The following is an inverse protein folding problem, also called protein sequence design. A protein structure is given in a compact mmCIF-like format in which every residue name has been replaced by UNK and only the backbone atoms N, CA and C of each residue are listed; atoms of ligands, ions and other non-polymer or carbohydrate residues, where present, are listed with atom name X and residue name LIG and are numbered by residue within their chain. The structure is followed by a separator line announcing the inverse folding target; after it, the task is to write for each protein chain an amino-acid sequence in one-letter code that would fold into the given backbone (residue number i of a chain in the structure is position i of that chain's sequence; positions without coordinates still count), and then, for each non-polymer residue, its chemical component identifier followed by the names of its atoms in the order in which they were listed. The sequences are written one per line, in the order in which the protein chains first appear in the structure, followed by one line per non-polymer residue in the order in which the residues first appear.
data_IF_310942504070
#
_entry.id   IF_310942504070
#
_cell.length_a   1.000
_cell.length_b   1.000
_cell.length_c   1.000
_cell.angle_alpha   90.00
_cell.angle_beta   90.00
_cell.angle_gamma   90.00
#
_symmetry.space_group_name_H-M   'P 1'
#
loop_
_entity.id
_entity.type
_entity.pdbx_description
1 polymer ?
#
# COMPACT_ATOMS: atom_id res chain seq x y z
N UNK A 1 9.80 1.91 -8.57
CA UNK A 1 9.20 2.43 -7.32
C UNK A 1 10.05 1.52 -6.37
N UNK A 2 10.57 0.17 -6.88
CA UNK A 2 11.09 -0.25 -6.01
C UNK A 2 12.56 0.49 -5.19
N UNK A 3 12.74 0.81 -4.18
CA UNK A 3 13.69 1.71 -3.77
C UNK A 3 14.66 1.00 -2.66
N UNK A 4 14.07 -0.19 -2.01
CA UNK A 4 14.51 -1.01 -0.54
C UNK A 4 15.36 -1.64 -1.34
N UNK A 5 16.64 -1.75 -0.36
CA UNK A 5 17.82 -2.44 -0.80
C UNK A 5 17.29 -4.21 -0.89
N UNK A 6 16.31 -4.85 0.11
CA UNK A 6 15.44 -5.88 0.41
C UNK A 6 14.55 -6.17 -1.00
N UNK A 7 13.56 -5.44 -1.59
CA UNK A 7 12.98 -5.40 -3.09
C UNK A 7 14.04 -5.61 -4.35
N UNK A 8 15.21 -4.43 -3.74
CA UNK A 8 15.74 -5.03 -5.23
C UNK A 8 16.52 -6.25 -5.17
N UNK A 9 17.01 -6.58 -4.40
CA UNK A 9 17.75 -8.09 -3.83
C UNK A 9 16.58 -9.50 -4.26
N UNK A 10 15.46 -9.08 -3.73
CA UNK A 10 14.54 -10.14 -3.75
C UNK A 10 13.71 -9.99 -5.69
N UNK A 11 13.85 -8.69 -6.24
CA UNK A 11 13.38 -7.96 -6.98
C UNK A 11 11.60 -8.60 -6.68
N UNK A 12 10.81 -8.03 -5.99
CA UNK A 12 9.58 -8.42 -5.30
C UNK A 12 9.29 -7.08 -4.82
N UNK A 13 8.10 -6.57 -4.89
CA UNK A 13 7.60 -5.05 -4.14
C UNK A 13 7.19 -6.10 -3.04
N UNK A 14 7.64 -5.38 -1.66
CA UNK A 14 7.42 -5.90 -0.29
C UNK A 14 6.32 -4.79 0.60
N UNK A 15 6.76 -3.32 0.36
CA UNK A 15 6.27 -2.28 1.16
C UNK A 15 4.97 -1.32 0.05
N UNK A 16 3.96 -1.10 0.06
CA UNK A 16 2.78 -0.72 -1.04
C UNK A 16 3.49 1.00 -0.67
N UNK A 17 3.51 1.77 -2.28
CA UNK A 17 3.93 3.30 -2.25
C UNK A 17 3.26 3.88 -2.74
N UNK A 18 2.86 4.72 -2.74
CA UNK A 18 2.30 5.93 -3.38
C UNK A 18 2.80 6.81 -3.95
N UNK A 19 2.40 7.36 -5.51
CA UNK A 19 3.45 8.31 -6.56
C UNK A 19 1.71 9.19 -6.86
N UNK A 20 2.14 10.04 -7.60
CA UNK A 20 0.96 10.40 -8.25
C UNK A 20 1.60 11.08 -9.77
N UNK A 21 0.46 11.00 -10.57
CA UNK A 21 1.00 11.71 -11.90
C UNK A 21 -0.44 12.44 -12.06
N UNK A 22 -0.10 13.79 -13.67
CA UNK A 22 -0.85 15.02 -13.73
C UNK A 22 -1.53 14.25 -15.11
N UNK A 23 -2.31 14.37 -15.05
CA UNK A 23 -3.61 13.74 -16.85
C UNK A 23 -4.67 14.50 -17.18
N UNK A 24 -4.55 15.16 -18.41
CA UNK A 24 -5.77 16.09 -18.74
C UNK A 24 -5.98 16.63 -17.15
N UNK A 25 -5.81 17.93 -16.65
CA UNK A 25 -6.11 18.53 -15.37
C UNK A 25 -6.68 17.46 -14.50
N UNK A 26 -6.51 16.50 -14.04
CA UNK A 26 -6.36 15.07 -12.90
C UNK A 26 -5.38 14.94 -12.32
N UNK A 27 -4.96 14.84 -10.92
CA UNK A 27 -4.35 14.20 -10.43
C UNK A 27 -4.64 12.64 -10.21
N UNK A 28 -4.10 11.94 -10.58
CA UNK A 28 -3.65 10.35 -10.56
C UNK A 28 -3.00 9.88 -9.37
N UNK A 29 -3.13 9.50 -8.49
CA UNK A 29 -2.81 8.78 -7.41
C UNK A 29 -2.74 7.56 -7.09
N UNK A 30 -1.31 6.51 -7.91
CA UNK A 30 -1.44 5.73 -7.55
C UNK A 30 -0.46 4.96 -7.08
N UNK A 31 -1.31 3.61 -5.90
CA UNK A 31 -0.95 2.57 -5.30
C UNK A 31 -0.05 1.32 -5.61
N UNK A 32 0.99 1.50 -5.73
CA UNK A 32 1.84 0.15 -6.07
C UNK A 32 1.57 -0.62 -4.61
N UNK A 33 1.65 -2.02 -4.88
CA UNK A 33 0.86 -2.67 -3.94
C UNK A 33 1.88 -4.30 -4.19
N UNK A 34 2.28 -4.91 -3.59
CA UNK A 34 2.65 -5.82 -3.11
C UNK A 34 2.13 -7.39 -3.78
N UNK A 35 2.39 -7.96 -4.69
CA UNK A 35 2.04 -9.04 -5.52
C UNK A 35 1.86 -10.22 -4.76
N UNK A 36 2.82 -10.44 -3.28
CA UNK A 36 2.88 -11.77 -2.70
C UNK A 36 1.97 -11.58 -1.89
N UNK A 37 1.01 -12.76 -1.10
CA UNK A 37 0.34 -12.96 -0.57
C UNK A 37 0.63 -13.17 1.19
N UNK A 38 1.93 -13.17 1.36
CA UNK A 38 2.67 -12.32 2.60
C UNK A 38 2.41 -11.57 2.69
N UNK A 39 2.30 -10.44 2.15
CA UNK A 39 2.13 -8.76 2.19
C UNK A 39 0.40 -8.69 1.93
N UNK A 40 -0.30 -9.48 1.82
CA UNK A 40 -1.68 -9.74 1.79
C UNK A 40 -2.21 -8.60 3.12
N UNK A 41 -1.99 -8.17 4.31
CA UNK A 41 -2.67 -6.96 4.83
C UNK A 41 -1.74 -6.15 4.11
N UNK A 42 -1.14 -5.82 3.76
CA UNK A 42 -0.50 -4.07 3.36
C UNK A 42 -1.58 -4.10 2.21
N UNK A 43 -1.58 -4.91 1.50
CA UNK A 43 -2.34 -4.81 0.43
C UNK A 43 -4.27 -4.45 0.99
N UNK A 44 -4.67 -5.01 1.20
CA UNK A 44 -5.87 -4.37 2.17
C UNK A 44 -6.32 -3.74 2.91
N UNK A 45 -4.95 -2.39 3.30
CA UNK A 45 -4.75 -1.61 3.95
C UNK A 45 -5.15 -0.52 3.26
N UNK A 46 -4.08 -0.64 1.87
CA UNK A 46 -4.30 0.60 1.23
C UNK A 46 -5.28 0.67 -0.09
N UNK A 47 -5.98 -0.52 -0.38
CA UNK A 47 -7.31 -0.57 -0.74
C UNK A 47 -7.80 0.74 0.06
N UNK A 48 -8.41 0.93 0.72
CA UNK A 48 -9.08 2.02 1.78
C UNK A 48 -8.34 3.21 1.37
N UNK A 49 -7.40 3.76 0.51
CA UNK A 49 -7.27 4.86 0.03
C UNK A 49 -7.53 5.16 -1.14
N UNK A 50 -8.25 3.68 -1.95
CA UNK A 50 -8.27 3.68 -3.62
C UNK A 50 -9.75 3.61 -3.94
N UNK A 51 -9.79 4.61 -5.30
CA UNK A 51 -11.24 5.02 -5.76
C UNK A 51 -11.53 3.49 -7.10
N UNK A 52 -10.41 3.09 -7.83
CA UNK A 52 -10.77 1.91 -8.37
C UNK A 52 -9.79 1.09 -8.44
N UNK A 53 -9.41 0.45 -8.82
CA UNK A 53 -8.37 -1.25 -9.17
C UNK A 53 -7.75 -1.37 -10.49
N UNK A 54 -6.46 -1.18 -10.74
CA UNK A 54 -6.00 -2.06 -11.97
C UNK A 54 -5.43 -3.45 -11.67
N UNK A 55 -6.20 -4.23 -12.50
CA UNK A 55 -6.06 -5.33 -12.12
C UNK A 55 -4.75 -5.72 -13.22
N UNK A 56 -3.33 -6.07 -13.48
CA UNK A 56 -2.50 -6.59 -14.38
C UNK A 56 -2.42 -8.34 -14.04
N UNK A 57 -2.59 -8.72 -14.95
CA UNK A 57 -2.49 -10.41 -15.60
C UNK A 57 -1.58 -10.28 -16.10
N UNK A 58 -0.79 -11.23 -16.57
CA UNK A 58 0.17 -11.94 -17.50
C UNK A 58 -0.11 -12.41 -18.39
N UNK A 59 -0.20 -11.81 -19.59
CA UNK A 59 -0.90 -12.92 -21.22
C UNK A 59 -0.40 -14.20 -21.19
N UNK A 60 1.10 -14.29 -20.67
CA UNK A 60 1.47 -15.81 -20.76
C UNK A 60 1.08 -17.08 -19.69
N UNK A 61 1.10 -16.27 -18.44
CA UNK A 61 1.17 -17.08 -16.94
C UNK A 61 -1.04 -17.02 -16.82
N UNK A 62 -1.36 -15.94 -17.10
CA UNK A 62 -2.81 -16.05 -16.60
C UNK A 62 -3.35 -15.81 -15.57
N UNK A 63 -3.90 -16.09 -14.49
CA UNK A 63 -4.91 -15.64 -13.40
C UNK A 63 -3.41 -16.72 -12.50
N UNK A 64 -3.47 -15.97 -11.14
CA UNK A 64 -2.20 -16.28 -10.27
C UNK A 64 -3.21 -16.46 -9.09
N UNK A 65 -2.90 -17.14 -7.98
CA UNK A 65 -3.54 -17.17 -6.76
C UNK A 65 -3.55 -15.86 -6.02
N UNK A 66 -2.16 -15.48 -6.18
CA UNK A 66 -2.29 -13.93 -5.66
C UNK A 66 -3.42 -12.71 -6.66
N UNK A 67 -3.65 -12.71 -7.60
CA UNK A 67 -4.65 -12.57 -8.24
C UNK A 67 -6.25 -12.36 -7.63
N UNK A 68 -6.40 -13.62 -7.57
CA UNK A 68 -7.99 -14.36 -6.92
C UNK A 68 -7.90 -13.48 -5.59
N UNK A 69 -6.77 -13.59 -4.87
CA UNK A 69 -7.32 -13.35 -3.56
C UNK A 69 -6.94 -11.25 -3.60
N UNK A 70 -6.70 -10.76 -3.99
CA UNK A 70 -6.52 -8.89 -4.42
C UNK A 70 -7.87 -8.77 -4.95
N UNK A 71 -8.02 -9.40 -5.43
CA UNK A 71 -9.31 -8.87 -6.65
C UNK A 71 -10.58 -9.39 -5.93
N UNK A 72 -10.34 -10.44 -5.29
CA UNK A 72 -11.73 -10.67 -3.80
C UNK A 72 -11.60 -9.29 -2.71
N UNK A 73 -10.69 -8.83 -2.09
CA UNK A 73 -10.74 -7.73 -1.38
C UNK A 73 -11.10 -6.30 -2.07
N UNK A 74 -10.44 -6.41 -3.40
CA UNK A 74 -10.79 -4.96 -3.42
C UNK A 74 -12.47 -5.47 -4.56
N UNK A 75 -13.26 -6.31 -4.69
CA UNK A 75 -14.27 -6.27 -5.04
C UNK A 75 -15.28 -6.34 -4.06
N UNK A 76 -14.88 -6.90 -2.51
CA UNK A 76 -15.79 -6.47 -1.13
C UNK A 76 -15.94 -5.17 -1.11
N UNK A 77 -14.76 -4.39 -1.14
CA UNK A 77 -14.66 -2.88 -1.00
C UNK A 77 -15.46 -2.44 -1.88
N UNK A 78 -16.21 -2.76 -2.74
CA UNK A 78 -16.88 -1.73 -4.15
C UNK A 78 -15.89 -1.15 -4.67
N UNK A 79 -14.51 -1.59 -5.22
CA UNK A 79 -13.81 -1.18 -6.40
C UNK A 79 -14.21 -1.18 -7.75
N UNK A 80 -14.51 -0.08 -8.55
CA UNK A 80 -14.36 -0.88 -9.66
C UNK A 80 -13.30 -1.13 -10.51
N UNK A 81 -12.88 -2.49 -10.73
CA UNK A 81 -11.70 -2.78 -11.57
C UNK A 81 -11.38 -2.22 -12.84
N UNK A 82 -10.29 -2.59 -13.65
CA UNK A 82 -9.83 -1.95 -15.17
C UNK A 82 -8.95 -3.38 -15.58
N UNK A 83 -9.42 -4.24 -15.95
CA UNK A 83 -8.01 -5.22 -16.38
C UNK A 83 -7.25 -4.91 -17.66
N UNK A 84 -5.85 -5.11 -16.99
CA UNK A 84 -5.01 -5.02 -18.17
C UNK A 84 -4.29 -6.35 -18.36
N UNK A 85 -4.14 -7.23 -19.27
CA UNK A 85 -3.56 -8.12 -20.07
C UNK A 85 -2.23 -7.77 -20.37
N UNK A 86 -1.24 -7.69 -19.63
CA UNK A 86 0.17 -7.37 -19.61
C UNK A 86 0.85 -8.23 -20.24
N UNK A 87 2.11 -7.96 -20.60
CA UNK A 87 3.03 -8.84 -21.65
C UNK A 87 2.68 -9.08 -22.49
N UNK A 88 1.71 -8.47 -23.26
CA UNK A 88 2.08 -8.95 -24.68
C UNK A 88 3.46 -8.97 -25.72
N UNK A 89 4.24 -8.23 -25.26
CA UNK A 89 5.44 -8.47 -25.78
C UNK A 89 6.13 -9.45 -25.92
N UNK A 90 5.44 -10.48 -24.55
CA UNK A 90 6.10 -12.45 -25.35
C UNK A 90 5.37 -13.20 -26.10
N UNK A 91 6.57 -13.61 -26.65
CA UNK A 91 6.35 -14.52 -27.66
C UNK A 91 4.75 -15.68 -27.35
N UNK A 92 5.01 -16.38 -26.25
CA UNK A 92 4.00 -17.42 -25.66
C UNK A 92 2.98 -16.30 -25.17
N UNK A 93 2.49 -15.33 -25.14
CA UNK A 93 0.91 -14.69 -25.18
C UNK A 93 -0.18 -15.32 -25.67
N UNK A 94 -1.49 -15.49 -24.83
CA UNK A 94 -2.39 -15.99 -25.07
C UNK A 94 -3.65 -15.05 -24.60
N UNK A 95 -3.64 -14.27 -25.04
CA UNK A 95 -4.03 -12.71 -24.34
C UNK A 95 -5.66 -12.94 -24.53
N UNK A 96 -6.40 -14.08 -25.34
CA UNK A 96 -7.51 -14.26 -25.54
C UNK A 96 -8.40 -15.09 -24.37
N UNK A 97 -7.76 -16.27 -24.09
CA UNK A 97 -7.65 -17.15 -23.23
C UNK A 97 -7.59 -16.99 -21.81
N UNK A 98 -6.25 -15.88 -21.69
CA UNK A 98 -6.22 -15.13 -20.38
C UNK A 98 -7.53 -14.28 -19.68
N UNK A 99 -7.83 -13.55 -20.90
CA UNK A 99 -9.21 -12.78 -20.71
C UNK A 99 -10.12 -13.52 -20.13
N UNK A 100 -10.60 -14.99 -20.88
CA UNK A 100 -11.73 -15.49 -20.17
C UNK A 100 -11.33 -16.54 -18.86
N UNK A 101 -10.07 -16.32 -18.58
CA UNK A 101 -9.85 -16.93 -17.18
C UNK A 101 -10.07 -15.76 -16.54
N UNK A 102 -10.00 -14.63 -16.71
CA UNK A 102 -9.77 -13.35 -15.79
C UNK A 102 -11.69 -13.16 -15.51
N UNK A 103 -12.52 -13.54 -16.81
CA UNK A 103 -13.92 -13.65 -16.31
C UNK A 103 -14.10 -15.03 -15.84
N UNK A 104 -14.24 -15.73 -16.00
CA UNK A 104 -14.05 -16.70 -15.43
C UNK A 104 -14.09 -16.52 -13.14
N UNK A 105 -12.75 -16.41 -13.00
CA UNK A 105 -12.09 -15.44 -11.96
C UNK A 105 -13.49 -14.78 -11.19
N UNK A 106 -14.07 -14.06 -11.96
CA UNK A 106 -14.36 -12.56 -11.45
C UNK A 106 -15.92 -13.58 -10.82
N UNK A 107 -16.74 -14.18 -11.95
CA UNK A 107 -18.30 -14.87 -11.32
C UNK A 107 -17.58 -15.77 -10.55
N UNK A 108 -16.59 -16.60 -10.15
CA UNK A 108 -16.51 -17.36 -8.96
C UNK A 108 -16.06 -16.47 -7.76
N UNK A 109 -15.58 -15.79 -7.73
CA UNK A 109 -16.21 -14.29 -7.04
C UNK A 109 -16.99 -13.42 -6.45
N UNK A 110 -18.36 -14.00 -7.10
CA UNK A 110 -19.80 -13.84 -6.60
C UNK A 110 -19.58 -11.98 -7.25
N UNK A 111 -19.01 -11.78 -8.32
CA UNK A 111 -18.78 -10.50 -9.03
C UNK A 111 -19.76 -10.24 -9.22
N UNK A 112 -21.18 -8.81 -8.92
CA UNK A 112 -22.01 -8.08 -9.50
C UNK A 112 -21.91 -7.79 -10.86
N UNK A 113 -23.58 -7.09 -11.38
CA UNK A 113 -23.23 -7.00 -12.87
C UNK A 113 -22.23 -5.69 -13.06
N UNK A 114 -22.34 -5.01 -12.03
CA UNK A 114 -21.24 -3.57 -12.30
C UNK A 114 -19.60 -4.20 -12.80
N UNK A 115 -19.70 -5.10 -11.76
CA UNK A 115 -17.72 -5.44 -11.83
C UNK A 115 -17.89 -5.92 -12.44
N UNK A 116 -18.67 -6.91 -13.41
CA UNK A 116 -18.70 -7.87 -14.75
C UNK A 116 -18.23 -7.26 -15.69
N UNK A 117 -18.67 -5.63 -16.00
CA UNK A 117 -18.75 -4.72 -16.71
C UNK A 117 -17.48 -4.32 -16.75
N UNK A 118 -16.42 -4.81 -16.20
CA UNK A 118 -14.86 -4.15 -16.16
C UNK A 118 -14.04 -4.19 -17.59
N UNK A 119 -14.09 -2.29 -18.09
CA UNK A 119 -13.28 -2.40 -19.27
C UNK A 119 -11.57 -3.42 -19.46
N UNK A 120 -11.40 -3.36 -20.59
CA UNK A 120 -10.23 -4.13 -20.84
C UNK A 120 -9.22 -3.56 -21.19
N UNK A 121 -7.55 -3.27 -21.25
CA UNK A 121 -6.51 -2.97 -22.27
C UNK A 121 -5.64 -4.17 -22.21
N UNK A 122 -5.04 -4.07 -23.66
CA UNK A 122 -4.00 -4.56 -23.88
C UNK A 122 -2.66 -3.79 -23.42
N UNK A 123 -1.44 -4.49 -22.82
CA UNK A 123 -0.76 -3.75 -22.91
C UNK A 123 0.94 -4.54 -22.88
N UNK A 124 1.92 -3.95 -22.66
CA UNK A 124 3.38 -4.13 -22.59
C UNK A 124 3.62 -3.21 -21.99
N UNK A 125 3.68 -2.89 -20.33
CA UNK A 125 4.69 -1.86 -19.51
C UNK A 125 6.13 -2.12 -19.75
N UNK A 126 6.57 -2.96 -20.24
CA UNK A 126 7.97 -2.92 -20.78
C UNK A 126 8.16 -2.04 -21.75
N UNK A 127 7.52 -2.19 -22.77
CA UNK A 127 7.53 -1.27 -24.02
C UNK A 127 6.94 0.10 -23.84
N UNK A 128 6.13 0.53 -22.72
CA UNK A 128 5.39 1.62 -22.66
C UNK A 128 4.03 2.01 -23.23
N UNK A 129 3.01 0.71 -23.03
CA UNK A 129 2.22 1.10 -24.53
C UNK A 129 0.66 0.01 -24.02
N UNK A 130 -0.27 0.95 -24.22
CA UNK A 130 -1.31 0.24 -24.01
C UNK A 130 -2.50 -0.03 -25.21
N UNK A 131 -3.10 -0.55 -25.49
CA UNK A 131 -4.67 -0.63 -26.99
C UNK A 131 -5.55 -1.32 -25.96
N UNK A 132 -6.72 -0.69 -26.90
CA UNK A 132 -7.82 -1.55 -26.63
C UNK A 132 -8.29 -2.78 -27.34
N UNK A 133 -7.07 -3.11 -28.02
CA UNK A 133 -7.30 -4.65 -29.00
C UNK A 133 -6.02 -5.27 -29.00
N UNK A 134 -6.05 -6.32 -28.75
CA UNK A 134 -4.79 -7.43 -29.26
C UNK A 134 -3.66 -6.81 -30.39
N UNK A 135 -4.22 -6.45 -31.15
CA UNK A 135 -3.72 -5.68 -32.51
C UNK A 135 -3.88 -4.29 -32.80
N UNK A 136 -3.98 -3.94 -31.55
CA UNK A 136 -4.34 -2.55 -31.49
C UNK A 136 -3.01 -1.68 -31.87
N UNK A 137 -3.18 -0.41 -31.74
CA UNK A 137 -1.57 0.11 -32.50
C UNK A 137 -0.87 0.52 -30.58
N UNK A 138 0.29 0.34 -30.45
CA UNK A 138 1.40 0.02 -29.46
C UNK A 138 1.72 1.44 -29.62
N UNK A 139 1.59 2.50 -29.18
CA UNK A 139 2.06 4.02 -28.92
C UNK A 139 2.73 4.24 -28.12
N UNK A 140 1.99 4.29 -26.59
CA UNK A 140 2.13 5.13 -25.68
C UNK A 140 1.35 4.17 -24.50
N UNK A 141 1.15 5.08 -23.22
CA UNK A 141 -0.15 4.83 -22.56
C UNK A 141 -0.97 5.53 -22.31
N UNK A 142 -1.39 6.15 -23.49
CA UNK A 142 -2.57 7.21 -22.62
C UNK A 142 -3.95 6.60 -22.81
N UNK A 143 -3.64 5.67 -23.77
CA UNK A 143 -5.36 4.79 -23.54
C UNK A 143 -5.72 4.47 -22.15
N UNK A 144 -4.76 4.15 -22.00
CA UNK A 144 -4.85 3.47 -20.05
C UNK A 144 -5.30 5.33 -18.75
N UNK A 145 -4.48 5.84 -19.71
CA UNK A 145 -5.02 7.22 -18.59
C UNK A 145 -5.64 7.67 -18.88
N UNK A 146 -6.38 7.54 -20.18
CA UNK A 146 -7.78 8.04 -20.66
C UNK A 146 -8.58 7.47 -19.59
N UNK A 147 -8.47 5.93 -20.00
CA UNK A 147 -9.92 5.10 -19.34
C UNK A 147 -9.83 4.93 -17.76
N UNK A 148 -8.38 5.47 -17.24
CA UNK A 148 -8.81 5.81 -15.76
C UNK A 148 -9.39 6.64 -15.35
N UNK A 149 -9.42 8.01 -16.06
CA UNK A 149 -10.40 9.09 -15.54
C UNK A 149 -11.67 8.56 -16.08
N UNK A 150 -11.99 8.22 -17.23
CA UNK A 150 -13.44 8.02 -17.60
C UNK A 150 -13.78 6.75 -17.16
N UNK A 151 -13.22 5.75 -16.30
CA UNK A 151 -13.72 4.83 -15.58
C UNK A 151 -14.07 5.08 -14.09
N UNK A 152 -12.48 5.35 -13.57
CA UNK A 152 -12.52 5.50 -11.91
C UNK A 152 -12.90 6.75 -11.50
N UNK A 153 -14.14 7.18 -11.32
CA UNK A 153 -15.09 8.18 -10.62
C UNK A 153 -14.57 8.70 -8.75
N UNK A 154 -13.66 9.79 -9.00
CA UNK A 154 -13.51 10.18 -7.27
C UNK A 154 -14.22 10.05 -6.70
N UNK A 155 -13.66 9.55 -5.33
CA UNK A 155 -15.48 9.40 -4.01
C UNK A 155 -15.40 11.15 -4.26
N UNK A 156 -16.79 10.78 -3.53
CA UNK A 156 -17.21 12.69 -3.38
C UNK A 156 -16.65 12.63 -1.39
N UNK A 157 -15.90 13.65 -1.57
CA UNK A 157 -15.29 13.78 0.19
C UNK A 157 -15.85 15.34 0.43
N UNK A 158 -16.46 15.66 1.47
CA UNK A 158 -16.89 16.51 1.84
C UNK A 158 -15.02 18.05 2.82
N UNK A 159 -15.30 18.63 2.10
CA UNK A 159 -13.96 19.72 2.32
C UNK A 159 -14.49 20.22 3.52
N UNK A 160 -15.43 20.49 3.75
CA UNK A 160 -16.31 21.53 4.85
C UNK A 160 -15.90 20.93 6.09
N UNK A 161 -16.31 19.82 6.33
CA UNK A 161 -16.38 18.92 7.49
C UNK A 161 -14.43 19.37 8.67
N UNK A 162 -14.42 19.09 9.65
CA UNK A 162 -13.34 18.73 10.13
C UNK A 162 -11.87 17.75 9.57
N UNK A 163 -11.22 17.94 9.75
CA UNK A 163 -10.02 16.76 9.31
C UNK A 163 -9.98 15.95 9.87
N UNK A 164 -9.89 14.65 8.86
CA UNK A 164 -9.91 13.22 9.24
C UNK A 164 -9.74 12.38 8.15
N UNK A 165 -8.35 12.04 8.79
CA UNK A 165 -7.34 10.76 7.55
C UNK A 165 -7.26 9.51 8.08
N UNK A 166 -8.07 8.40 7.43
CA UNK A 166 -7.16 7.01 8.27
C UNK A 166 -5.47 7.06 7.61
N UNK A 167 -4.55 6.69 8.91
CA UNK A 167 -3.15 6.16 8.97
C UNK A 167 -3.20 4.66 8.38
N UNK A 168 -2.83 4.31 7.15
CA UNK A 168 -2.93 2.96 6.15
C UNK A 168 -1.50 3.02 6.05
N UNK A 169 -0.61 3.30 6.20
CA UNK A 169 1.51 3.41 6.20
C UNK A 169 2.16 3.85 7.06
N UNK A 170 2.91 3.31 7.96
CA UNK A 170 4.16 4.32 8.36
C UNK A 170 5.17 3.93 7.74
N UNK A 171 6.06 5.54 8.25
CA UNK A 171 7.68 5.13 7.38
C UNK A 171 8.21 5.57 8.72
N UNK A 172 9.07 5.24 9.20
CA UNK A 172 10.49 5.61 10.33
C UNK A 172 11.20 6.13 9.05
N UNK A 173 11.20 7.63 9.51
CA UNK A 173 12.29 8.70 9.30
C UNK A 173 12.96 9.04 9.64
N UNK A 174 14.89 9.00 9.71
CA UNK A 174 15.17 9.43 10.01
C UNK A 174 15.90 10.75 10.99
N UNK A 175 14.93 11.78 10.03
CA UNK A 175 15.27 13.46 9.82
C UNK A 175 13.65 13.82 10.61
N UNK A 176 12.82 13.02 10.12
CA UNK A 176 11.03 13.46 10.15
C UNK A 176 10.70 12.41 11.29
N UNK A 177 11.13 11.47 12.39
CA UNK A 177 10.45 10.60 12.79
C UNK A 177 9.63 9.73 12.60
N UNK A 178 8.53 9.67 13.13
CA UNK A 178 7.09 8.90 12.26
C UNK A 178 6.41 9.59 11.57
N UNK A 179 6.18 8.53 10.30
CA UNK A 179 5.77 9.65 9.22
C UNK A 179 4.14 8.63 8.73
N UNK A 180 3.06 9.02 8.73
CA UNK A 180 1.91 8.13 9.03
C UNK A 180 1.42 8.72 7.78
N UNK A 181 1.10 7.67 6.32
CA UNK A 181 0.46 7.76 5.45
C UNK A 181 -1.21 7.49 5.26
N UNK A 182 -1.42 8.55 4.31
CA UNK A 182 -3.25 8.20 4.64
C UNK A 182 -3.85 8.71 3.11
N UNK A 183 -5.29 8.69 2.95
CA UNK A 183 -6.05 9.44 2.12
C UNK A 183 -6.63 10.41 3.36
N UNK A 184 -6.63 11.90 2.25
CA UNK A 184 -7.72 12.45 3.88
C UNK A 184 -9.14 12.23 3.59
N UNK A 185 -9.82 11.76 4.34
CA UNK A 185 -11.19 11.05 4.25
C UNK A 185 -12.20 12.24 4.30
N UNK A 186 -12.26 13.44 4.85
CA UNK A 186 -12.76 14.71 5.15
C UNK A 186 -12.13 15.89 5.25
N UNK A 187 -12.45 16.92 5.21
CA UNK A 187 -11.53 18.04 6.03
C UNK A 187 -10.45 18.54 5.28
N UNK A 188 -9.50 19.24 5.46
CA UNK A 188 -8.60 19.99 5.26
C UNK A 188 -7.40 19.95 6.00
N UNK A 189 -6.00 19.44 6.16
CA UNK A 189 -5.26 19.16 6.82
C UNK A 189 -4.14 20.83 6.77
N UNK A 190 -3.99 21.27 7.48
CA UNK A 190 -2.97 22.40 7.59
C UNK A 190 -1.45 22.36 8.34
N UNK A 191 -0.64 22.70 7.62
CA UNK A 191 0.57 22.67 8.80
C UNK A 191 0.56 23.30 9.69
N UNK A 192 0.74 23.11 10.98
CA UNK A 192 1.08 23.60 12.13
C UNK A 192 -0.08 23.20 13.19
N UNK A 193 -1.18 22.77 12.07
CA UNK A 193 -2.53 22.03 12.74
C UNK A 193 -2.45 21.89 14.13
N UNK A 194 -3.50 21.84 15.50
CA UNK A 194 -3.58 20.40 16.11
C UNK A 194 -4.49 19.30 15.74
N UNK A 195 -3.88 18.54 15.94
CA UNK A 195 -4.42 17.29 15.61
C UNK A 195 -4.89 15.83 16.47
N UNK A 196 -5.31 15.06 16.76
CA UNK A 196 -5.36 13.62 17.47
C UNK A 196 -5.14 12.46 16.88
N UNK A 197 -4.73 11.61 17.27
CA UNK A 197 -4.97 10.20 16.75
C UNK A 197 -5.80 9.30 17.63
N UNK A 198 -7.04 9.15 17.20
CA UNK A 198 -7.71 7.64 18.18
C UNK A 198 -7.80 6.42 17.52
N UNK A 199 -7.85 5.29 17.90
CA UNK A 199 -7.99 4.20 18.06
C UNK A 199 -9.23 3.74 17.48
N UNK A 200 -9.17 2.76 17.32
CA UNK A 200 -10.80 2.10 16.59
C UNK A 200 -11.94 2.03 17.64
N UNK A 201 -10.88 1.98 18.69
CA UNK A 201 -12.43 1.66 19.81
C UNK A 201 -12.62 3.70 19.94
N UNK A 202 -12.33 4.45 19.29
CA UNK A 202 -12.98 5.92 20.11
C UNK A 202 -11.50 6.30 20.96
N UNK A 203 -10.66 5.48 21.50
CA UNK A 203 -9.86 6.02 22.45
C UNK A 203 -8.65 7.03 21.71
N UNK A 204 -8.19 8.20 22.52
CA UNK A 204 -7.09 8.99 21.99
C UNK A 204 -5.66 8.11 22.50
N UNK A 205 -4.87 7.98 21.68
CA UNK A 205 -4.04 7.50 21.48
C UNK A 205 -3.16 8.42 21.37
N UNK A 206 -2.80 9.69 20.78
CA UNK A 206 -1.96 10.54 20.75
C UNK A 206 -2.31 12.25 20.59
N UNK A 207 -1.79 13.06 20.83
CA UNK A 207 -2.21 14.37 20.58
C UNK A 207 -0.95 15.13 20.34
N UNK A 208 -1.29 15.85 18.90
CA UNK A 208 0.02 16.95 18.63
C UNK A 208 0.03 17.95 17.60
N UNK A 209 1.28 18.60 17.41
CA UNK A 209 0.80 19.67 16.10
C UNK A 209 1.52 18.86 14.50
N UNK A 210 0.47 19.04 13.78
CA UNK A 210 0.66 18.30 12.31
C UNK A 210 1.84 19.48 11.57
N UNK A 211 3.47 18.71 12.15
CA UNK A 211 5.00 19.61 11.79
C UNK A 211 4.79 19.84 10.26
N UNK A 212 4.70 18.93 10.14
CA UNK A 212 5.02 18.62 8.00
C UNK A 212 3.57 17.68 7.16
N UNK A 213 3.13 18.45 6.37
CA UNK A 213 2.99 17.96 5.24
C UNK A 213 3.86 17.29 4.07
N UNK A 214 3.22 16.59 3.37
CA UNK A 214 4.04 16.08 2.54
C UNK A 214 3.08 15.27 1.38
N UNK A 215 3.34 15.50 0.07
CA UNK A 215 2.53 14.36 -0.86
C UNK A 215 3.41 14.16 -2.27
N UNK A 216 3.21 12.90 -3.13
CA UNK A 216 4.03 12.64 -4.03
C UNK A 216 3.71 13.59 -5.11
N UNK A 217 4.79 13.76 -5.80
CA UNK A 217 4.42 14.02 -7.15
C UNK A 217 5.97 13.56 -8.02
N UNK A 218 5.10 12.41 -8.50
CA UNK A 218 5.70 11.40 -9.52
C UNK A 218 6.03 10.69 -8.85
N UNK A 219 7.57 10.32 -8.11
CA UNK A 219 8.53 9.43 -7.45
C UNK A 219 8.83 10.36 -6.18
N UNK A 220 8.82 11.89 -6.10
CA UNK A 220 9.52 12.74 -4.99
C UNK A 220 8.55 12.99 -4.32
N UNK A 221 8.37 13.41 -2.96
CA UNK A 221 8.04 14.24 -1.73
C UNK A 221 8.12 15.36 -1.67
N UNK A 222 7.19 15.92 -1.68
CA UNK A 222 7.29 17.88 -2.17
C UNK A 222 6.68 18.13 -0.44
N UNK A 223 6.87 18.94 0.08
CA UNK A 223 6.22 19.92 1.03
C UNK A 223 4.80 19.99 0.51
N UNK A 224 3.79 20.61 1.38
CA UNK A 224 2.69 21.56 1.21
C UNK A 224 1.85 21.76 2.26
N UNK A 225 1.92 22.95 2.67
CA UNK A 225 0.65 23.75 3.37
C UNK A 225 -0.17 23.31 3.86
N UNK A 226 -0.76 22.68 2.74
CA UNK A 226 -2.58 22.37 2.90
C UNK A 226 -2.65 21.40 1.99
N UNK A 227 -3.32 19.82 2.60
CA UNK A 227 -3.87 18.80 1.66
C UNK A 227 -5.92 18.80 1.71
N UNK A 228 -6.29 18.48 1.19
CA UNK A 228 -7.40 18.39 1.06
C UNK A 228 -8.01 16.72 1.21
N UNK A 229 -9.52 16.69 1.41
CA UNK A 229 -9.98 15.58 1.26
C UNK A 229 -10.06 14.99 -0.41
N UNK A 230 -9.58 13.95 -0.35
CA UNK A 230 -9.20 13.35 -1.06
C UNK A 230 -7.60 13.13 -1.89
N UNK A 231 -6.95 13.95 -1.12
CA UNK A 231 -5.50 13.87 -1.32
C UNK A 231 -4.65 12.69 -0.36
N UNK A 232 -3.74 12.03 -1.02
CA UNK A 232 -3.14 10.80 -0.50
C UNK A 232 -1.76 11.43 0.13
N UNK A 233 -1.79 11.83 1.38
CA UNK A 233 -0.44 12.56 2.20
C UNK A 233 0.16 11.66 2.88
N UNK A 234 1.72 12.42 3.31
CA UNK A 234 2.56 12.16 4.33
C UNK A 234 2.36 13.10 5.16
N UNK A 235 2.22 12.84 6.79
CA UNK A 235 1.83 13.41 7.96
C UNK A 235 3.01 13.50 8.96
N UNK A 236 3.62 14.33 9.14
CA UNK A 236 4.36 14.04 10.64
C UNK A 236 3.87 15.00 11.95
N UNK A 237 4.16 14.38 12.61
CA UNK A 237 3.55 15.03 14.29
C UNK A 237 3.44 14.59 15.40
N UNK A 238 2.91 13.31 15.27
CA UNK A 238 2.41 12.30 16.07
C UNK A 238 3.49 11.10 16.39
N UNK A 239 3.80 10.75 17.51
CA UNK A 239 4.84 10.06 18.11
C UNK A 239 4.51 8.56 18.79
N UNK A 240 3.14 8.47 19.20
CA UNK A 240 2.66 7.21 19.53
C UNK A 240 1.43 6.38 18.23
N UNK A 241 0.86 7.61 17.43
CA UNK A 241 0.01 7.16 16.69
C UNK A 241 0.77 5.95 15.31
N UNK A 242 -0.53 5.09 15.17
CA UNK A 242 -0.01 3.80 14.35
C UNK A 242 -1.21 3.59 13.02
N UNK A 243 -1.09 2.61 12.42
CA UNK A 243 -1.44 2.46 11.81
C UNK A 243 -3.11 1.97 11.65
N UNK A 244 -3.83 1.83 10.91
CA UNK A 244 -5.34 2.22 10.93
C UNK A 244 -6.06 2.53 12.69
N UNK A 245 -5.05 3.86 12.93
CA UNK A 245 -5.67 5.21 13.78
C UNK A 245 -6.10 6.11 13.12
N UNK A 246 -7.26 7.17 13.43
CA UNK A 246 -7.73 7.89 12.47
C UNK A 246 -7.17 9.02 13.46
N UNK A 247 -6.46 9.94 12.38
CA UNK A 247 -5.60 11.19 12.74
C UNK A 247 -6.80 12.11 12.25
N UNK A 248 -7.06 13.20 13.15
CA UNK A 248 -7.72 13.98 13.10
C UNK A 248 -7.95 15.65 13.71
N UNK A 249 -8.59 16.17 13.29
CA UNK A 249 -8.87 17.09 14.59
C UNK A 249 -9.45 17.14 15.88
N UNK A 250 -9.51 17.80 16.58
CA UNK A 250 -9.56 17.39 18.42
C UNK A 250 -11.15 17.46 18.60
N UNK A 251 -12.12 17.87 17.54
CA UNK A 251 -13.56 17.90 17.58
C UNK A 251 -13.79 16.21 16.76
N UNK A 252 -12.92 15.66 16.19
CA UNK A 252 -13.27 14.63 15.48
C UNK A 252 -14.25 13.60 16.82
N UNK A 253 -14.62 12.40 16.82
CA UNK A 253 -14.47 11.54 17.87
C UNK A 253 -14.57 9.81 17.44
N UNK A 254 -15.54 10.04 16.57
CA UNK A 254 -15.76 8.80 15.55
C UNK A 254 -14.93 7.72 14.89
N UNK A 255 -14.16 7.32 15.09
CA UNK A 255 -12.83 6.80 13.93
C UNK A 255 -13.33 6.12 12.88
N UNK A 256 -12.46 6.58 11.47
CA UNK A 256 -12.95 5.99 10.39
C UNK A 256 -12.85 4.64 10.46
N UNK A 257 -13.76 3.50 10.09
CA UNK A 257 -13.66 2.14 9.58
C UNK A 257 -12.36 1.95 9.11
N UNK A 258 -11.39 1.00 9.52
CA UNK A 258 -10.44 0.25 9.26
C UNK A 258 -10.72 -1.13 9.36
N UNK A 259 -10.29 -2.04 8.44
CA UNK A 259 -9.53 -3.26 8.39
C UNK A 259 -8.68 -3.53 9.22
N UNK A 260 -8.86 -4.23 10.64
CA UNK A 260 -7.99 -4.85 11.82
C UNK A 260 -6.66 -5.44 11.28
N UNK A 261 -6.09 -5.36 11.50
CA UNK A 261 -4.20 -5.96 11.37
C UNK A 261 -4.45 -7.41 12.33
N UNK A 262 -4.88 -8.39 10.90
CA UNK A 262 -4.78 -9.93 11.48
C UNK A 262 -3.40 -10.48 12.30
N UNK A 263 -3.69 -11.14 13.24
CA UNK A 263 -2.34 -11.41 13.94
C UNK A 263 -1.30 -12.30 13.38
N UNK A 264 -0.25 -12.24 13.61
CA UNK A 264 1.24 -12.85 12.65
C UNK A 264 0.47 -14.46 12.97
N UNK A 265 1.18 -15.19 12.02
CA UNK A 265 0.91 -16.64 11.81
C UNK A 265 2.09 -17.75 12.20
N UNK A 266 3.25 -17.29 11.95
CA UNK A 266 4.54 -17.86 12.68
C UNK A 266 4.98 -17.02 13.15
N UNK A 267 6.35 -17.59 13.89
CA UNK A 267 6.97 -16.92 15.22
C UNK A 267 8.93 -17.51 14.66
N UNK A 268 9.63 -16.53 14.79
CA UNK A 268 11.09 -17.05 15.05
C UNK A 268 11.73 -16.66 15.96
N UNK A 269 12.75 -17.07 16.51
CA UNK A 269 13.38 -16.72 17.90
C UNK A 269 15.17 -16.19 17.25
N UNK A 270 15.57 -15.32 17.21
CA UNK A 270 16.82 -14.33 16.70
C UNK A 270 17.63 -14.40 17.92
N UNK A 271 18.96 -14.99 18.34
CA UNK A 271 19.48 -14.97 19.05
C UNK A 271 20.74 -14.40 18.49
N UNK A 272 22.01 -13.94 19.62
CA UNK A 272 23.21 -13.98 18.81
C UNK A 272 24.15 -15.38 19.18
N UNK A 273 25.01 -15.02 17.77
CA UNK A 273 26.06 -16.85 17.56
C UNK A 273 26.84 -16.52 18.80
N UNK A 274 26.70 -17.91 19.37
CA UNK A 274 27.44 -18.09 20.99
C UNK A 274 28.37 -18.97 20.41
N UNK A 275 28.67 -19.69 19.04
CA UNK A 275 29.20 -20.65 18.91
C UNK A 275 30.58 -20.01 19.08
N UNK A 276 31.70 -20.97 19.13
CA UNK A 276 33.19 -20.82 18.51
C UNK A 276 33.87 -20.31 17.62
N UNK A 277 33.13 -20.09 16.47
CA UNK A 277 33.48 -19.46 15.42
C UNK A 277 32.37 -17.81 15.20
N UNK A 278 31.46 -17.54 16.50
CA UNK A 278 31.17 -16.30 16.42
C UNK A 278 32.16 -15.32 16.68
N UNK A 279 31.44 -14.27 15.48
CA UNK A 279 32.32 -13.20 15.02
C UNK A 279 34.42 -12.85 14.08
N UNK A 280 33.72 -13.93 13.42
CA UNK A 280 34.32 -14.68 11.72
C UNK A 280 34.20 -14.23 10.70
N UNK A 281 32.51 -13.91 10.31
CA UNK A 281 32.40 -13.21 10.13
C UNK A 281 30.88 -11.86 10.37
N UNK A 282 31.21 -11.28 9.33
CA UNK A 282 29.68 -10.38 9.74
C UNK A 282 30.23 -9.21 10.71
N UNK A 283 29.88 -7.78 10.77
CA UNK A 283 30.13 -6.86 10.95
C UNK A 283 29.36 -6.31 12.31
N UNK A 284 28.06 -6.64 12.61
CA UNK A 284 26.52 -6.16 12.97
C UNK A 284 25.80 -6.82 13.66
N UNK A 285 26.82 -8.06 14.67
CA UNK A 285 26.38 -8.90 15.14
C UNK A 285 25.82 -8.94 16.64
N UNK A 286 26.41 -7.88 17.01
CA UNK A 286 25.68 -7.45 18.61
C UNK A 286 24.33 -7.69 18.97
N UNK A 287 24.06 -8.13 20.43
CA UNK A 287 22.66 -8.33 21.02
C UNK A 287 21.70 -6.62 20.71
N UNK A 288 22.65 -6.06 21.29
CA UNK A 288 21.77 -4.39 20.45
C UNK A 288 22.14 -4.11 19.28
N UNK A 289 22.71 -4.18 18.30
CA UNK A 289 22.84 -3.71 16.89
C UNK A 289 21.26 -5.02 16.29
N UNK A 290 21.22 -6.29 16.53
CA UNK A 290 20.37 -7.18 16.20
C UNK A 290 18.80 -6.11 16.55
N UNK A 291 18.85 -6.01 17.87
CA UNK A 291 17.45 -5.44 18.92
C UNK A 291 16.98 -4.78 17.84
N UNK A 292 17.83 -3.61 18.05
CA UNK A 292 18.04 -2.60 17.06
C UNK A 292 17.16 -2.37 15.76
N UNK A 293 17.81 -3.04 15.13
CA UNK A 293 17.38 -3.32 13.63
C UNK A 293 16.05 -4.17 13.94
N UNK A 294 16.05 -5.08 14.27
CA UNK A 294 14.61 -5.79 14.31
C UNK A 294 13.09 -5.14 15.33
N UNK A 295 13.82 -4.21 15.93
CA UNK A 295 12.65 -3.55 16.59
C UNK A 295 12.24 -2.00 15.32
N UNK A 296 13.34 -1.76 14.57
CA UNK A 296 13.33 -0.43 13.85
C UNK A 296 12.41 -1.46 12.34
N UNK A 297 12.55 -3.19 12.22
CA UNK A 297 11.82 -3.36 11.03
C UNK A 297 10.12 -3.31 11.56
N UNK A 298 10.31 -3.93 12.68
CA UNK A 298 8.43 -4.31 13.08
C UNK A 298 7.87 -2.50 13.61
N UNK A 299 8.97 -1.80 13.74
CA UNK A 299 8.31 -0.14 13.38
C UNK A 299 7.67 0.28 12.17
N UNK A 300 8.28 -0.64 11.30
CA UNK A 300 8.10 0.03 9.75
C UNK A 300 7.18 -0.58 9.37
N UNK A 301 7.13 -2.08 9.37
CA UNK A 301 6.45 -2.99 9.32
C UNK A 301 4.94 -3.58 10.12
N UNK A 302 3.96 -3.26 10.37
CA UNK A 302 2.90 -3.58 11.11
C UNK A 302 2.36 -4.91 11.32
N UNK A 303 2.59 -5.91 9.74
CA UNK A 303 2.10 -7.44 9.68
C UNK A 303 3.45 -7.48 10.56
N UNK A 304 4.55 -7.67 11.06
CA UNK A 304 5.27 -7.96 11.68
C UNK A 304 5.19 -7.39 13.48
N UNK A 305 5.25 -8.33 14.37
CA UNK A 305 5.33 -8.36 15.82
C UNK A 305 6.50 -8.30 16.34
N UNK A 306 6.74 -8.08 17.39
CA UNK A 306 8.49 -8.06 17.93
C UNK A 306 8.58 -8.29 19.92
N UNK A 307 9.18 -8.90 19.90
CA UNK A 307 8.92 -9.10 21.44
C UNK A 307 10.63 -9.60 22.04
N UNK A 308 10.81 -9.18 23.43
CA UNK A 308 11.65 -9.75 24.15
C UNK A 308 11.73 -10.52 24.81
N UNK A 309 12.47 -11.66 25.09
CA UNK A 309 12.64 -12.26 26.18
C UNK A 309 13.21 -11.92 27.84
N UNK A 310 12.68 -12.16 28.53
CA UNK A 310 12.91 -11.50 30.15
C UNK A 310 14.61 -11.57 30.17
N UNK A 311 15.70 -12.14 29.62
CA UNK A 311 16.82 -11.71 29.77
C UNK A 311 17.10 -10.81 28.55
N UNK A 312 17.20 -10.45 27.30
CA UNK A 312 17.29 -10.12 26.20
C UNK A 312 18.10 -10.35 25.68
N UNK A 313 18.18 -11.55 25.67
CA UNK A 313 19.58 -12.59 24.78
C UNK A 313 18.46 -12.63 23.28
N UNK A 314 17.23 -13.31 23.72
CA UNK A 314 16.72 -13.30 22.72
C UNK A 314 15.67 -13.17 22.30
N UNK A 315 15.36 -12.68 20.92
CA UNK A 315 13.99 -12.42 20.36
C UNK A 315 13.16 -12.67 19.36
N UNK A 316 12.13 -12.62 19.71
CA UNK A 316 11.21 -13.54 19.09
C UNK A 316 10.62 -12.23 17.82
N UNK A 317 10.53 -12.90 16.59
CA UNK A 317 9.53 -12.10 15.48
C UNK A 317 8.57 -12.72 15.28
N UNK A 318 7.43 -12.03 14.68
CA UNK A 318 6.47 -12.84 14.80
C UNK A 318 5.96 -12.04 12.92
N UNK A 319 5.43 -12.74 12.09
CA UNK A 319 4.89 -12.31 10.88
C UNK A 319 3.99 -13.15 10.36
N UNK A 320 3.25 -13.10 8.86
CA UNK A 320 2.44 -13.81 8.25
C UNK A 320 2.68 -15.19 6.99
N UNK A 321 4.70 -14.57 7.17
CA UNK A 321 5.07 -15.74 6.01
C UNK A 321 6.33 -15.35 5.74
N UNK A 322 7.15 -16.48 5.42
CA UNK A 322 8.77 -16.53 5.23
C UNK A 322 9.17 -15.18 4.69
N UNK A 323 8.70 -14.53 3.66
CA UNK A 323 9.28 -13.34 3.33
C UNK A 323 8.96 -12.23 3.95
N UNK A 324 8.18 -12.16 5.37
CA UNK A 324 7.99 -10.56 6.02
C UNK A 324 9.27 -10.16 6.80
#
# INVERSE_FOLDING_TARGET
MDSGELEKERGITILAKPTSIEWKNSRINIIDTPGHRDFAAEVERVLHMADGALLLIDSAEGVMPQTKFVLAKALKQGLKPIVIINKLDKADQRANEVLDETFDLFVSLDANEEQLDFPVLYASGRSGWASKEVDGPRENLHPLLDLIIDHVKPSQLDKTKPFAMLSTLLYADSFLGRSLVGRISQGTAKANQKIKAINLQGEKVDEGRLTKIFRYEGTKKVPIEVGEAGDIVIIAGLEKANVADTICDLEVNEPINATPIDPPTMSITVTVNSSPLAGTEGKKLTSTQIRDRLMLEAENNVGISFDENKNKDAFVISGRGELM
#
